data_IF_607159224418
#
_entry.id   IF_607159224418
#
_cell.length_a   1.000
_cell.length_b   1.000
_cell.length_c   1.000
_cell.angle_alpha   90.00
_cell.angle_beta   90.00
_cell.angle_gamma   90.00
#
_symmetry.space_group_name_H-M   'P 1'
#
loop_
_entity.id
_entity.type
_entity.pdbx_description
1 polymer ?
#
# COMPACT_ATOMS: atom_id res chain seq x y z
N UNK A 1 -9.67 8.37 -0.99
CA UNK A 1 -9.65 7.11 -0.17
C UNK A 1 -9.03 7.95 1.40
N UNK A 2 -7.56 7.70 1.06
CA UNK A 2 -6.53 8.82 2.30
C UNK A 2 -7.14 9.73 2.95
N UNK A 3 -7.60 11.02 1.72
CA UNK A 3 -8.27 12.18 1.91
C UNK A 3 -9.54 11.98 2.73
N UNK A 4 -10.60 11.30 2.63
CA UNK A 4 -11.29 11.38 3.03
C UNK A 4 -11.39 10.49 4.42
N UNK A 5 -10.22 9.64 4.60
CA UNK A 5 -9.96 9.26 6.38
C UNK A 5 -9.64 9.95 7.19
N UNK A 6 -8.65 10.87 6.54
CA UNK A 6 -8.26 11.99 6.90
C UNK A 6 -8.99 13.35 7.25
N UNK A 7 -9.34 13.83 6.95
CA UNK A 7 -10.53 14.93 6.59
C UNK A 7 -12.00 14.78 7.09
N UNK A 8 -12.58 13.26 7.18
CA UNK A 8 -13.87 13.29 7.65
C UNK A 8 -14.08 11.89 8.49
N UNK A 9 -13.85 10.59 8.44
CA UNK A 9 -14.22 9.70 9.00
C UNK A 9 -13.10 9.83 10.67
N UNK A 10 -12.15 10.34 10.35
CA UNK A 10 -10.89 10.50 12.06
C UNK A 10 -11.74 11.57 12.51
N UNK A 11 -11.76 12.63 11.90
CA UNK A 11 -12.59 14.30 12.12
C UNK A 11 -13.75 13.32 13.16
N UNK A 12 -14.67 12.89 12.28
CA UNK A 12 -15.60 13.00 13.01
C UNK A 12 -15.63 11.88 14.31
N UNK A 13 -15.09 10.48 14.12
CA UNK A 13 -14.64 9.83 15.06
C UNK A 13 -14.32 10.65 16.46
N UNK A 14 -13.09 11.37 16.22
CA UNK A 14 -12.78 12.21 17.30
C UNK A 14 -13.79 13.29 17.95
N UNK A 15 -14.85 13.82 16.87
CA UNK A 15 -15.75 14.46 17.62
C UNK A 15 -16.84 13.76 18.42
N UNK A 16 -16.89 12.87 17.91
CA UNK A 16 -18.17 11.55 18.83
C UNK A 16 -17.52 11.15 19.75
N UNK A 17 -16.61 10.45 20.22
CA UNK A 17 -15.68 9.69 21.11
C UNK A 17 -14.77 10.16 21.64
N UNK A 18 -14.39 11.58 22.12
CA UNK A 18 -13.18 11.79 22.37
C UNK A 18 -12.39 11.20 23.83
N UNK A 19 -11.27 11.39 23.73
CA UNK A 19 -10.49 10.84 24.28
C UNK A 19 -10.12 8.87 23.91
N UNK A 20 -11.28 8.73 23.20
CA UNK A 20 -11.21 7.19 22.63
C UNK A 20 -9.53 6.47 21.46
N UNK A 21 -9.63 5.30 21.78
CA UNK A 21 -8.59 4.84 20.29
C UNK A 21 -9.40 4.03 19.12
N UNK A 22 -9.59 4.85 17.99
CA UNK A 22 -10.55 3.58 17.39
C UNK A 22 -9.61 2.65 16.79
N UNK A 23 -10.44 1.53 16.10
CA UNK A 23 -9.84 0.51 15.22
C UNK A 23 -10.50 0.68 14.12
N UNK A 24 -9.78 0.84 13.31
CA UNK A 24 -9.97 1.23 11.80
C UNK A 24 -9.82 -0.40 11.23
N UNK A 25 -10.86 -1.05 10.79
CA UNK A 25 -10.49 -2.40 10.22
C UNK A 25 -11.01 -2.06 8.86
N UNK A 26 -10.02 -2.38 8.20
CA UNK A 26 -10.03 -2.38 6.19
C UNK A 26 -9.87 -3.81 5.65
N UNK A 27 -10.61 -3.93 4.38
CA UNK A 27 -10.73 -4.96 3.94
C UNK A 27 -9.63 -5.28 3.19
N UNK A 28 -8.94 -6.41 3.07
CA UNK A 28 -7.50 -6.97 2.67
C UNK A 28 -7.03 -6.88 1.11
N UNK A 29 -7.43 -5.50 0.80
CA UNK A 29 -7.59 -5.01 -0.93
C UNK A 29 -5.79 -4.88 -1.18
N UNK A 30 -5.95 -4.71 -2.32
CA UNK A 30 -4.29 -4.26 -3.27
C UNK A 30 -4.78 -2.47 -2.84
N UNK A 31 -5.35 -1.86 -3.31
CA UNK A 31 -5.89 -0.89 -2.65
C UNK A 31 -5.67 0.03 -1.56
N UNK A 32 -5.88 -0.71 -0.29
CA UNK A 32 -5.36 -0.47 1.06
C UNK A 32 -3.97 -0.92 1.33
N UNK A 33 -3.19 -2.23 0.92
CA UNK A 33 -1.93 -1.45 0.63
C UNK A 33 -1.05 -0.90 -0.09
N UNK A 34 -1.59 0.05 -0.81
CA UNK A 34 -0.95 0.67 -1.29
C UNK A 34 -0.17 2.06 -0.60
N UNK A 35 0.96 2.41 -0.96
CA UNK A 35 2.01 3.06 -0.29
C UNK A 35 2.01 4.55 -0.93
N UNK A 36 2.20 5.79 0.07
CA UNK A 36 2.39 6.96 -0.28
C UNK A 36 3.58 6.76 -1.76
N UNK A 37 3.27 7.94 -2.09
CA UNK A 37 4.62 8.50 -2.94
C UNK A 37 5.90 8.91 -2.80
N UNK A 38 6.11 9.36 -1.63
CA UNK A 38 7.83 9.02 -1.03
C UNK A 38 8.02 7.80 -0.26
N UNK A 39 7.19 6.62 -0.03
CA UNK A 39 7.84 5.85 0.48
C UNK A 39 8.75 4.97 0.12
N UNK A 40 9.35 4.04 0.89
CA UNK A 40 10.30 3.01 0.25
C UNK A 40 9.94 1.89 0.10
N UNK A 41 9.91 1.82 -1.37
CA UNK A 41 9.41 0.77 -2.12
C UNK A 41 10.45 0.39 -3.39
N UNK A 42 10.99 -0.77 -2.52
CA UNK A 42 12.23 -1.77 -3.39
C UNK A 42 11.69 -1.77 -4.57
N UNK A 43 10.45 -2.17 -4.88
CA UNK A 43 10.82 -2.67 -6.76
C UNK A 43 10.24 -1.06 -7.32
N UNK A 44 9.81 -0.21 -6.70
CA UNK A 44 9.75 1.48 -7.49
C UNK A 44 11.40 1.90 -7.65
N UNK A 45 12.40 1.62 -7.34
CA UNK A 45 13.58 2.11 -7.58
C UNK A 45 14.75 1.10 -8.54
N UNK A 46 15.62 1.83 -8.96
CA UNK A 46 16.13 1.17 -9.80
C UNK A 46 17.56 1.10 -9.50
N UNK A 47 18.73 0.48 -10.26
CA UNK A 47 19.73 -0.54 -9.59
C UNK A 47 20.41 1.21 -9.52
N UNK A 48 21.27 1.70 -10.65
CA UNK A 48 21.83 2.86 -11.12
C UNK A 48 20.84 4.52 -10.35
N UNK A 49 21.30 5.24 -10.32
CA UNK A 49 20.62 6.73 -10.20
C UNK A 49 20.29 6.95 -11.51
N UNK A 50 18.81 7.75 -11.90
CA UNK A 50 18.55 8.06 -12.89
C UNK A 50 17.75 9.69 -11.85
N UNK A 51 18.02 10.46 -13.11
CA UNK A 51 16.97 11.52 -13.41
C UNK A 51 15.77 11.31 -13.25
N UNK A 52 14.94 11.49 -12.52
CA UNK A 52 13.60 11.72 -13.09
C UNK A 52 12.91 12.61 -13.40
N UNK A 53 11.92 12.60 -15.03
CA UNK A 53 11.64 14.12 -14.95
C UNK A 53 9.72 13.89 -14.20
N UNK A 54 9.68 14.56 -13.79
CA UNK A 54 8.06 14.61 -13.42
C UNK A 54 7.42 15.21 -14.18
N UNK A 55 5.73 14.31 -13.76
CA UNK A 55 4.68 15.00 -14.12
C UNK A 55 4.61 16.34 -13.35
N UNK A 56 4.90 16.26 -12.43
CA UNK A 56 4.48 17.89 -11.35
C UNK A 56 5.80 18.41 -10.92
N UNK A 57 6.30 19.57 -11.82
CA UNK A 57 7.03 20.45 -11.28
C UNK A 57 8.28 20.58 -10.30
N UNK A 58 8.34 19.64 -9.67
CA UNK A 58 10.05 19.69 -9.26
C UNK A 58 10.80 18.26 -9.06
N UNK A 59 11.69 18.61 -10.14
CA UNK A 59 13.03 16.97 -9.98
C UNK A 59 13.20 16.26 -9.09
N UNK A 60 12.57 15.47 -9.07
CA UNK A 60 12.80 14.13 -8.06
C UNK A 60 13.79 13.49 -8.25
N UNK A 61 15.52 13.63 -7.32
CA UNK A 61 16.75 12.86 -7.57
C UNK A 61 16.35 11.71 -7.17
N UNK A 62 16.12 10.35 -7.62
CA UNK A 62 15.71 8.85 -7.16
C UNK A 62 17.12 8.63 -6.98
N UNK A 63 17.86 8.39 -5.80
CA UNK A 63 18.94 7.41 -5.68
C UNK A 63 18.44 6.33 -5.96
N UNK A 64 19.57 5.41 -6.65
CA UNK A 64 19.59 4.31 -7.18
C UNK A 64 20.33 2.93 -5.41
N UNK A 65 19.23 1.59 -5.76
CA UNK A 65 19.69 1.06 -5.22
C UNK A 65 21.29 0.73 -4.94
N UNK A 66 22.10 0.98 -5.75
CA UNK A 66 23.61 0.65 -5.81
C UNK A 66 24.01 1.76 -4.54
N UNK A 67 23.86 3.21 -4.83
CA UNK A 67 24.12 4.37 -3.91
C UNK A 67 23.77 4.31 -2.38
N UNK A 68 22.50 3.61 -2.76
CA UNK A 68 22.12 3.81 -1.16
C UNK A 68 22.55 2.07 -0.04
N UNK A 69 23.05 1.09 -0.75
CA UNK A 69 23.65 -0.10 -0.06
C UNK A 69 25.16 0.48 -0.08
N UNK A 70 25.87 1.11 -0.89
CA UNK A 70 27.50 1.86 -1.03
C UNK A 70 27.15 2.78 0.53
N UNK A 71 26.19 3.20 0.45
CA UNK A 71 26.09 4.72 1.50
C UNK A 71 26.16 3.89 2.70
N UNK A 72 25.05 2.50 2.72
CA UNK A 72 25.00 1.88 3.73
C UNK A 72 26.51 0.73 4.08
N UNK A 73 27.30 1.02 3.56
CA UNK A 73 28.40 0.17 3.61
C UNK A 73 28.21 -1.72 3.18
N UNK A 74 26.74 -2.08 2.23
CA UNK A 74 25.97 -3.26 2.46
C UNK A 74 25.97 -3.71 0.99
N UNK A 75 26.56 -2.74 0.46
CA UNK A 75 26.71 -3.55 -1.12
C UNK A 75 28.07 -4.17 -1.37
N UNK A 76 27.02 -5.65 -1.75
CA UNK A 76 28.06 -6.55 -2.39
C UNK A 76 28.30 -6.89 -3.49
N UNK A 77 27.50 -6.67 -4.62
CA UNK A 77 27.41 -6.70 -6.15
C UNK A 77 27.56 -7.67 -6.87
N UNK A 78 27.34 -8.81 -6.32
CA UNK A 78 26.96 -9.88 -6.55
C UNK A 78 25.93 -11.06 -5.93
N UNK A 79 25.16 -11.74 -6.61
CA UNK A 79 24.31 -12.64 -6.03
C UNK A 79 24.95 -14.20 -5.35
N UNK A 80 24.77 -15.13 -5.00
CA UNK A 80 24.91 -16.02 -4.34
C UNK A 80 25.67 -17.27 -5.04
N UNK A 81 25.67 -16.89 -6.62
CA UNK A 81 26.27 -17.75 -7.44
C UNK A 81 27.62 -17.11 -7.83
N UNK A 82 27.79 -15.86 -7.12
CA UNK A 82 29.08 -14.73 -7.48
C UNK A 82 28.96 -13.95 -8.94
N UNK A 83 27.65 -14.48 -9.39
CA UNK A 83 27.28 -13.54 -10.73
C UNK A 83 26.83 -11.98 -10.23
N UNK A 84 27.32 -10.93 -11.07
CA UNK A 84 27.05 -9.52 -10.78
C UNK A 84 25.83 -9.53 -10.83
N UNK A 85 25.07 -8.76 -9.71
CA UNK A 85 23.59 -8.69 -9.26
C UNK A 85 22.95 -7.95 -10.58
N UNK A 86 21.81 -8.65 -11.00
CA UNK A 86 20.56 -7.64 -11.89
C UNK A 86 19.81 -7.08 -11.08
N UNK A 87 19.25 -5.84 -11.61
CA UNK A 87 18.38 -4.89 -10.20
C UNK A 87 16.77 -5.53 -10.19
N UNK A 88 16.35 -7.03 -10.64
CA UNK A 88 15.48 -7.98 -10.58
C UNK A 88 15.96 -9.27 -11.10
N UNK A 89 15.34 -10.53 -10.66
CA UNK A 89 15.24 -11.62 -10.37
C UNK A 89 14.19 -12.14 -11.67
N UNK A 90 12.66 -11.64 -11.67
CA UNK A 90 11.94 -11.95 -11.97
C UNK A 90 10.79 -13.11 -10.91
N UNK A 91 11.59 -13.56 -9.95
CA UNK A 91 11.29 -14.38 -9.13
C UNK A 91 10.42 -13.90 -8.00
N UNK A 92 9.27 -14.38 -7.59
CA UNK A 92 8.29 -14.09 -6.70
C UNK A 92 9.59 -14.16 -5.16
N UNK A 93 8.49 -13.21 -4.91
CA UNK A 93 9.25 -12.99 -2.71
C UNK A 93 9.88 -14.02 -2.35
N UNK A 94 10.89 -14.26 -2.82
CA UNK A 94 12.21 -15.67 -2.14
C UNK A 94 11.98 -15.49 -0.71
N UNK A 95 11.34 -16.47 0.17
CA UNK A 95 11.08 -17.32 1.23
C UNK A 95 12.35 -17.38 1.69
N UNK A 96 13.13 -17.77 0.36
CA UNK A 96 14.58 -18.69 0.68
C UNK A 96 16.01 -17.76 0.49
N UNK A 97 15.40 -16.93 -0.16
CA UNK A 97 17.40 -16.34 -0.47
C UNK A 97 16.96 -15.11 -0.97
N UNK A 98 17.05 -14.09 0.05
CA UNK A 98 17.16 -12.51 0.07
C UNK A 98 18.58 -11.89 -1.02
N UNK A 99 19.50 -12.57 -1.52
CA UNK A 99 20.73 -12.09 -1.74
C UNK A 99 20.58 -12.43 -3.62
N UNK A 100 19.65 -12.91 -3.82
CA UNK A 100 19.58 -12.77 -5.35
C UNK A 100 19.42 -11.80 -6.55
N UNK A 101 18.85 -10.28 -6.03
CA UNK A 101 19.27 -9.38 -7.12
C UNK A 101 19.04 -8.17 -5.90
N UNK A 102 19.05 -7.09 -6.42
CA UNK A 102 19.19 -5.93 -5.70
C UNK A 102 17.86 -5.51 -5.16
N UNK A 103 17.13 -5.39 -6.05
CA UNK A 103 15.44 -5.36 -5.22
C UNK A 103 15.58 -6.54 -3.79
N UNK A 104 15.18 -7.45 -3.88
CA UNK A 104 15.16 -8.44 -2.91
C UNK A 104 15.94 -8.25 -1.62
N UNK A 105 17.59 -7.75 -1.82
CA UNK A 105 18.34 -7.68 -0.85
C UNK A 105 17.73 -6.05 -0.16
N UNK A 106 17.68 -5.37 -0.91
CA UNK A 106 17.40 -4.05 -0.62
C UNK A 106 15.53 -3.89 0.46
N UNK A 107 15.00 -4.62 -0.35
CA UNK A 107 13.60 -4.91 0.36
C UNK A 107 13.64 -5.46 1.57
N UNK A 108 14.38 -6.10 1.88
CA UNK A 108 14.68 -7.14 3.33
C UNK A 108 15.79 -6.05 4.12
N UNK A 109 16.11 -4.71 3.84
CA UNK A 109 16.36 -4.29 5.27
C UNK A 109 15.03 -3.44 5.69
N UNK A 110 14.91 -2.91 7.37
CA UNK A 110 14.18 -3.29 8.24
C UNK A 110 13.59 -1.57 7.81
N UNK A 111 14.10 -0.43 7.65
CA UNK A 111 13.20 0.45 6.71
C UNK A 111 12.39 0.27 5.60
N UNK A 112 12.60 -0.74 5.02
CA UNK A 112 11.85 -1.21 3.62
C UNK A 112 10.79 -2.27 3.82
N UNK A 113 10.79 -3.25 5.13
CA UNK A 113 10.31 -4.40 5.91
C UNK A 113 9.17 -3.00 6.52
N UNK A 114 9.61 -2.51 7.16
CA UNK A 114 8.84 -1.98 8.57
C UNK A 114 8.17 -0.64 7.37
N UNK A 115 8.25 -0.22 6.09
CA UNK A 115 7.30 0.60 5.29
C UNK A 115 5.90 0.69 5.42
N UNK A 116 5.09 1.22 5.77
CA UNK A 116 3.76 1.06 6.10
C UNK A 116 3.08 2.15 5.22
N UNK A 117 1.86 0.74 4.71
CA UNK A 117 0.39 1.30 3.65
C UNK A 117 0.59 2.93 4.30
N UNK A 118 0.10 3.53 2.87
CA UNK A 118 -0.64 5.27 3.29
C UNK A 118 -1.71 5.12 4.05
N UNK A 119 -2.40 4.38 4.30
CA UNK A 119 -3.81 4.06 5.22
C UNK A 119 -3.33 3.98 6.67
N UNK A 120 -2.34 3.53 6.52
CA UNK A 120 -1.80 2.87 7.87
C UNK A 120 -0.85 4.05 8.26
N UNK A 121 -0.48 4.89 8.12
CA UNK A 121 0.20 5.89 8.20
C UNK A 121 -0.64 7.02 8.61
N UNK A 122 -1.36 7.27 8.19
CA UNK A 122 -2.69 8.36 8.41
C UNK A 122 -3.20 7.43 9.42
N UNK A 123 -3.87 6.74 9.89
CA UNK A 123 -4.26 5.75 11.37
C UNK A 123 -3.91 5.99 12.31
N UNK A 124 -2.47 6.00 12.24
CA UNK A 124 -2.08 5.28 13.32
C UNK A 124 -1.13 6.68 13.96
N UNK A 125 -0.60 7.89 12.69
CA UNK A 125 -0.29 9.29 12.87
C UNK A 125 -1.14 9.73 13.63
N UNK A 126 -2.65 9.38 13.69
CA UNK A 126 -3.70 9.90 14.37
C UNK A 126 -4.25 9.49 15.63
N UNK A 127 -3.38 8.64 15.94
CA UNK A 127 -3.16 8.01 17.54
C UNK A 127 -3.92 6.83 17.59
N UNK A 128 -4.73 5.95 16.53
CA UNK A 128 -5.30 5.10 16.33
C UNK A 128 -4.75 3.51 15.67
N UNK A 129 -5.64 2.70 15.77
CA UNK A 129 -5.22 1.36 15.58
C UNK A 129 -5.62 0.86 14.18
N UNK A 130 -4.69 0.50 13.20
CA UNK A 130 -5.19 0.12 11.86
C UNK A 130 -5.09 -1.37 11.76
N UNK A 131 -6.19 -2.48 11.70
CA UNK A 131 -6.09 -3.73 11.25
C UNK A 131 -6.70 -3.75 10.07
N UNK A 132 -6.33 -5.14 9.27
CA UNK A 132 -6.33 -5.71 8.09
C UNK A 132 -7.58 -7.20 8.29
N UNK A 133 -8.75 -7.14 7.44
CA UNK A 133 -9.12 -8.33 8.03
C UNK A 133 -8.70 -9.70 7.20
N UNK A 134 -8.42 -11.14 7.25
CA UNK A 134 -7.79 -12.30 7.40
C UNK A 134 -8.08 -12.10 5.41
N UNK A 135 -6.97 -12.64 5.33
CA UNK A 135 -7.25 -12.77 3.22
C UNK A 135 -7.70 -13.97 3.29
N UNK A 136 -9.29 -14.15 2.06
CA UNK A 136 -9.60 -14.80 1.92
C UNK A 136 -10.45 -15.23 2.55
N UNK A 137 -10.80 -14.69 3.91
CA UNK A 137 -12.05 -14.59 4.59
C UNK A 137 -13.07 -13.82 4.44
N UNK A 138 -13.70 -14.12 3.75
CA UNK A 138 -15.13 -13.15 3.39
C UNK A 138 -16.25 -13.24 4.51
N UNK A 139 -16.15 -14.28 4.89
CA UNK A 139 -17.38 -14.80 6.61
C UNK A 139 -16.90 -13.68 7.77
N UNK A 140 -15.81 -13.61 7.71
CA UNK A 140 -14.85 -12.70 8.93
C UNK A 140 -14.97 -10.92 8.55
N UNK A 141 -15.63 -10.64 7.19
CA UNK A 141 -15.81 -9.16 7.07
C UNK A 141 -17.28 -9.11 7.37
N UNK A 142 -17.77 -8.35 8.22
CA UNK A 142 -19.17 -8.07 8.26
C UNK A 142 -19.92 -6.70 7.13
N UNK A 143 -18.57 -6.35 6.61
CA UNK A 143 -19.48 -5.60 5.10
C UNK A 143 -19.83 -6.24 4.27
N UNK A 144 -19.20 -7.22 3.97
CA UNK A 144 -19.51 -8.48 2.96
C UNK A 144 -20.99 -9.03 3.17
N UNK A 145 -21.02 -9.41 4.61
CA UNK A 145 -22.72 -9.85 4.95
C UNK A 145 -23.55 -8.52 4.59
N UNK A 146 -23.45 -7.50 4.34
CA UNK A 146 -24.20 -6.32 4.21
C UNK A 146 -24.25 -6.35 2.64
N UNK A 147 -23.17 -6.46 2.33
CA UNK A 147 -23.11 -6.51 0.57
C UNK A 147 -24.05 -7.31 0.18
N UNK A 148 -23.93 -9.01 0.63
CA UNK A 148 -24.38 -9.74 0.16
C UNK A 148 -25.75 -9.69 0.60
N UNK A 149 -26.67 -9.42 1.28
CA UNK A 149 -27.33 -8.85 1.40
C UNK A 149 -28.13 -7.76 0.91
N UNK A 150 -27.68 -6.67 0.31
CA UNK A 150 -28.48 -5.69 -0.25
C UNK A 150 -27.90 -6.55 -1.82
N UNK A 151 -27.47 -6.85 -2.19
CA UNK A 151 -27.24 -8.02 -3.34
C UNK A 151 -28.70 -8.62 -3.50
N UNK A 152 -28.68 -10.11 -2.69
CA UNK A 152 -30.12 -10.39 -2.32
C UNK A 152 -31.12 -9.55 -2.77
N UNK A 153 -31.13 -8.20 -2.11
CA UNK A 153 -32.59 -7.51 -1.84
C UNK A 153 -32.57 -6.89 -3.58
N UNK A 154 -31.52 -6.38 -4.27
CA UNK A 154 -31.71 -5.79 -5.08
C UNK A 154 -31.94 -7.40 -5.90
N UNK A 155 -31.92 -7.99 -6.20
CA UNK A 155 -31.74 -9.36 -7.24
C UNK A 155 -33.47 -9.64 -7.38
N UNK A 156 -33.99 -9.32 -6.38
CA UNK A 156 -35.61 -9.46 -5.74
C UNK A 156 -36.43 -8.28 -6.22
N UNK A 157 -35.93 -7.72 -6.02
CA UNK A 157 -36.36 -6.05 -6.06
C UNK A 157 -36.01 -5.25 -7.41
N UNK A 158 -35.03 -5.03 -8.00
CA UNK A 158 -34.80 -4.42 -9.13
C UNK A 158 -34.56 -5.62 -10.45
N UNK A 159 -34.91 -4.33 -11.60
CA UNK A 159 -34.59 -4.77 -12.71
C UNK A 159 -33.68 -4.00 -13.31
N UNK A 160 -32.57 -3.36 -12.54
CA UNK A 160 -31.73 -2.99 -12.61
C UNK A 160 -31.83 -2.00 -13.84
N UNK A 161 -32.10 -1.66 -13.97
CA UNK A 161 -32.78 0.01 -14.81
C UNK A 161 -31.88 0.98 -14.34
N UNK A 162 -31.26 2.04 -14.78
CA UNK A 162 -30.46 3.29 -14.40
C UNK A 162 -31.17 4.20 -15.30
N UNK A 163 -32.35 4.91 -15.18
CA UNK A 163 -32.23 5.91 -16.09
C UNK A 163 -31.06 6.84 -16.23
N UNK A 164 -31.44 7.19 -17.89
CA UNK A 164 -30.02 8.10 -18.03
C UNK A 164 -30.50 9.22 -17.67
N UNK A 165 -31.77 9.95 -16.91
CA UNK A 165 -31.50 11.22 -16.53
C UNK A 165 -31.08 11.20 -14.68
N UNK A 166 -30.79 10.43 -14.40
CA UNK A 166 -30.26 10.55 -13.13
C UNK A 166 -29.01 10.54 -12.86
N UNK A 167 -28.03 10.79 -13.95
CA UNK A 167 -26.53 11.54 -13.56
C UNK A 167 -26.58 13.19 -14.29
N UNK A 168 -27.84 13.94 -14.40
CA UNK A 168 -28.38 15.23 -14.59
C UNK A 168 -28.70 16.10 -13.39
N UNK A 169 -28.74 15.55 -11.74
CA UNK A 169 -29.21 15.95 -10.68
C UNK A 169 -28.08 15.70 -9.31
N UNK A 170 -26.61 14.98 -9.94
CA UNK A 170 -25.94 14.91 -9.10
C UNK A 170 -24.41 16.07 -9.49
#
# INVERSE_FOLDING_TARGET
>A
MVKQLEEQAIGLFKALHPNCTAVFLFVNSSNHGAYSDDALVASRMTLNEKKGYPQTKSIRYFKGIKRILEERRQWIGHDIQGNKWKLDCGAPDPELNKICCARHFLATRPDFLEQRSALQEVVENAGHIFELYPKYHCECNWIEMYWGAAKREARLRCDYTVPSNLWMQI
#
